data_IF_715591387511
#
_entry.id   IF_715591387511
#
_cell.length_a   1.000
_cell.length_b   1.000
_cell.length_c   1.000
_cell.angle_alpha   90.00
_cell.angle_beta   90.00
_cell.angle_gamma   90.00
#
_symmetry.space_group_name_H-M   'P 1'
#
loop_
_entity.id
_entity.type
_entity.pdbx_description
1 polymer ?
#
# COMPACT_ATOMS: atom_id res chain seq x y z
N UNK A 1 -17.09 30.62 4.53
CA UNK A 1 -15.59 30.05 3.54
C UNK A 1 -14.61 29.94 4.71
N UNK A 2 -14.68 30.97 5.75
CA UNK A 2 -13.70 30.97 6.55
C UNK A 2 -14.17 29.26 7.66
N UNK A 3 -14.90 28.67 7.58
CA UNK A 3 -15.18 27.32 8.37
C UNK A 3 -14.09 26.31 8.32
N UNK A 4 -13.73 26.28 6.70
CA UNK A 4 -13.02 25.54 5.46
C UNK A 4 -11.46 25.81 5.96
N UNK A 5 -11.05 26.70 6.55
CA UNK A 5 -9.89 27.77 6.44
C UNK A 5 -9.83 27.59 7.90
N UNK A 6 -10.45 27.50 8.55
CA UNK A 6 -10.75 27.30 10.43
C UNK A 6 -10.30 26.12 10.03
N UNK A 7 -11.22 24.56 9.60
CA UNK A 7 -11.10 23.29 9.87
C UNK A 7 -9.67 23.17 8.99
N UNK A 8 -9.04 24.02 8.36
CA UNK A 8 -8.34 23.53 7.76
C UNK A 8 -6.83 23.65 8.87
N UNK A 9 -6.48 24.93 9.71
CA UNK A 9 -5.59 25.65 10.82
C UNK A 9 -5.97 24.48 11.66
N UNK A 10 -6.46 23.82 12.14
CA UNK A 10 -7.28 23.06 13.35
C UNK A 10 -6.72 21.87 13.25
N UNK A 11 -6.67 21.16 12.21
CA UNK A 11 -6.46 19.95 11.47
C UNK A 11 -4.85 19.56 11.41
N UNK A 12 -4.27 20.81 10.92
CA UNK A 12 -2.77 21.08 10.40
C UNK A 12 -2.02 21.44 11.32
N UNK A 13 -2.52 22.71 11.89
CA UNK A 13 -1.90 23.58 12.70
C UNK A 13 -2.06 24.18 14.18
N UNK A 14 -3.33 23.72 14.35
CA UNK A 14 -4.01 24.21 15.22
C UNK A 14 -2.92 23.67 17.31
N UNK A 15 -2.90 24.97 17.91
CA UNK A 15 -2.20 24.54 19.04
C UNK A 15 -3.32 24.57 19.81
N UNK A 16 -3.45 23.23 20.63
CA UNK A 16 -4.27 22.60 21.55
C UNK A 16 -4.70 21.12 20.49
N UNK A 17 -4.52 21.36 19.43
CA UNK A 17 -5.21 19.82 18.71
C UNK A 17 -3.94 18.43 18.95
N UNK A 18 -4.41 17.82 19.91
CA UNK A 18 -3.45 16.27 20.23
C UNK A 18 -3.39 15.71 18.83
N UNK A 19 -4.71 15.55 17.83
CA UNK A 19 -4.90 15.04 16.83
C UNK A 19 -4.41 15.32 15.70
N UNK A 20 -3.26 16.04 15.67
CA UNK A 20 -2.98 16.88 14.05
C UNK A 20 -3.18 15.78 13.03
N UNK A 21 -3.38 16.08 12.19
CA UNK A 21 -3.13 15.31 11.12
C UNK A 21 -2.15 15.78 10.21
N UNK A 22 -1.59 14.98 9.02
CA UNK A 22 -0.61 15.18 8.08
C UNK A 22 -1.17 15.20 6.92
N UNK A 23 -0.65 16.26 5.91
CA UNK A 23 -1.36 16.56 4.55
C UNK A 23 -1.71 16.07 3.82
N UNK A 24 -1.19 14.63 3.72
CA UNK A 24 -1.91 13.59 3.52
C UNK A 24 -3.09 13.37 3.49
N UNK A 25 -3.56 13.54 4.64
CA UNK A 25 -5.16 12.85 5.53
C UNK A 25 -5.78 14.34 4.84
N UNK A 26 -5.65 15.13 5.05
CA UNK A 26 -6.45 16.24 4.77
C UNK A 26 -6.74 16.40 3.80
N UNK A 27 -5.66 16.46 2.63
CA UNK A 27 -6.39 16.37 1.11
C UNK A 27 -7.28 15.03 0.40
N UNK A 28 -7.27 14.18 1.59
CA UNK A 28 -8.07 13.15 1.29
C UNK A 28 -9.56 13.78 2.02
N UNK A 29 -9.50 14.16 3.39
CA UNK A 29 -10.53 15.26 3.47
C UNK A 29 -11.29 15.92 2.65
N UNK A 30 -10.40 17.04 1.99
CA UNK A 30 -10.68 18.17 0.97
C UNK A 30 -11.35 16.94 -0.29
N UNK A 31 -11.04 16.08 -0.49
CA UNK A 31 -11.30 15.49 -1.82
C UNK A 31 -12.66 14.64 -1.51
N UNK A 32 -13.15 14.31 -0.14
CA UNK A 32 -14.15 13.94 0.17
C UNK A 32 -15.02 14.77 0.46
N UNK A 33 -15.34 15.86 0.60
CA UNK A 33 -15.48 17.34 0.85
C UNK A 33 -16.39 17.90 -0.35
N UNK A 34 -15.16 17.62 -1.44
CA UNK A 34 -15.69 18.38 -2.85
C UNK A 34 -16.31 17.09 -3.56
N UNK A 35 -16.63 16.05 -3.07
CA UNK A 35 -17.55 14.85 -4.26
C UNK A 35 -18.73 15.03 -3.20
N UNK A 36 -18.84 15.20 -2.08
CA UNK A 36 -20.15 15.73 -1.42
C UNK A 36 -20.87 16.70 -1.67
N UNK A 37 -19.99 17.96 -1.69
CA UNK A 37 -20.55 19.10 -1.73
C UNK A 37 -21.11 19.13 -3.77
N UNK A 38 -20.02 18.92 -4.57
CA UNK A 38 -20.65 18.76 -6.11
C UNK A 38 -21.61 17.53 -6.55
N UNK A 39 -21.83 16.52 -5.73
CA UNK A 39 -23.22 16.14 -5.36
C UNK A 39 -24.49 16.62 -4.98
N UNK A 40 -24.12 17.55 -3.85
CA UNK A 40 -25.46 18.31 -3.26
C UNK A 40 -25.43 19.67 -3.99
N UNK A 41 -24.54 20.03 -4.88
CA UNK A 41 -24.95 21.34 -5.62
C UNK A 41 -25.62 20.66 -6.73
N UNK A 42 -25.24 19.63 -7.63
CA UNK A 42 -26.04 18.88 -8.37
C UNK A 42 -27.44 18.83 -8.39
N UNK A 43 -27.37 18.43 -6.91
CA UNK A 43 -29.13 17.76 -6.40
C UNK A 43 -29.84 19.05 -6.12
N UNK A 44 -29.49 20.46 -5.85
CA UNK A 44 -29.52 21.87 -5.47
C UNK A 44 -29.84 21.76 -3.94
N UNK A 45 -29.20 20.76 -3.01
CA UNK A 45 -28.91 20.97 -1.54
C UNK A 45 -28.37 22.24 -1.84
N UNK A 46 -27.60 22.74 -1.85
CA UNK A 46 -26.60 23.97 -1.92
C UNK A 46 -26.15 24.41 -3.17
N UNK A 47 -26.50 26.27 -2.64
CA UNK A 47 -25.69 26.65 -3.69
C UNK A 47 -24.18 26.95 -4.45
N UNK A 48 -23.31 26.85 -3.45
CA UNK A 48 -21.55 26.79 -3.75
C UNK A 48 -21.27 25.96 -3.45
N UNK A 49 -20.01 25.07 -3.19
CA UNK A 49 -18.74 24.08 -3.43
C UNK A 49 -17.85 24.83 -2.68
N UNK A 50 -17.78 24.46 -1.52
CA UNK A 50 -17.01 25.13 -0.51
C UNK A 50 -15.34 25.27 -0.69
N UNK A 51 -15.21 23.98 -1.86
CA UNK A 51 -13.83 23.67 -1.86
C UNK A 51 -13.37 24.09 -2.98
N UNK A 52 -12.50 25.24 -3.18
CA UNK A 52 -12.17 25.99 -3.95
C UNK A 52 -10.65 25.40 -5.24
N UNK A 53 -10.91 24.76 -5.81
CA UNK A 53 -9.62 24.39 -7.47
C UNK A 53 -8.78 25.75 -8.13
N UNK A 54 -7.49 25.25 -7.33
CA UNK A 54 -6.23 26.49 -7.98
C UNK A 54 -5.75 25.22 -9.02
N UNK A 55 -5.09 25.86 -10.39
CA UNK A 55 -3.98 25.28 -11.12
C UNK A 55 -3.38 25.78 -11.12
N UNK A 56 -3.10 24.21 -10.68
CA UNK A 56 -0.99 24.51 -10.76
C UNK A 56 -0.50 23.81 -11.72
N UNK A 57 0.60 23.34 -12.04
CA UNK A 57 1.51 23.11 -13.61
C UNK A 57 1.95 22.04 -12.88
N UNK A 58 2.03 20.54 -13.84
CA UNK A 58 3.01 19.52 -13.30
C UNK A 58 4.10 19.44 -13.57
N UNK A 59 5.21 18.91 -13.66
CA UNK A 59 6.44 18.69 -14.02
C UNK A 59 6.27 18.83 -15.09
N UNK A 60 5.48 18.23 -15.88
CA UNK A 60 5.37 17.56 -16.95
C UNK A 60 4.51 18.69 -18.14
N UNK A 61 4.50 20.21 -17.21
CA UNK A 61 4.04 21.31 -17.58
C UNK A 61 2.35 21.26 -17.79
N UNK A 62 1.54 19.88 -17.83
CA UNK A 62 0.23 19.91 -17.80
C UNK A 62 -0.21 20.56 -16.88
N UNK A 63 -1.55 21.31 -16.64
CA UNK A 63 -2.03 21.98 -15.59
C UNK A 63 -3.17 20.99 -15.35
N UNK A 64 -3.09 21.16 -13.76
CA UNK A 64 -4.09 20.47 -13.35
C UNK A 64 -4.83 21.23 -12.05
N UNK A 65 -5.84 20.97 -11.76
CA UNK A 65 -6.86 21.22 -10.58
C UNK A 65 -6.78 20.60 -9.10
N UNK A 66 -6.13 21.45 -8.45
CA UNK A 66 -6.21 21.16 -7.04
C UNK A 66 -6.63 21.99 -6.00
N UNK A 67 -7.24 21.38 -4.52
CA UNK A 67 -7.78 22.30 -3.87
C UNK A 67 -6.81 23.22 -3.51
N UNK A 68 -7.40 24.37 -2.67
CA UNK A 68 -6.70 25.63 -2.74
C UNK A 68 -6.10 25.48 -1.80
N UNK A 69 -6.80 24.74 -0.36
CA UNK A 69 -5.98 24.59 0.46
C UNK A 69 -5.27 23.02 0.77
N UNK A 70 -5.09 22.80 -0.46
CA UNK A 70 -3.85 21.76 -0.15
C UNK A 70 -3.11 22.36 -0.32
N UNK A 71 -2.51 21.24 0.96
CA UNK A 71 -0.77 21.77 1.51
C UNK A 71 0.34 21.13 0.48
N UNK A 72 1.42 21.99 0.23
CA UNK A 72 2.38 21.31 -0.42
C UNK A 72 3.36 20.30 -0.14
N UNK A 73 3.20 20.02 1.16
CA UNK A 73 4.16 18.94 1.53
C UNK A 73 3.72 17.38 1.63
N UNK A 74 2.25 17.65 0.96
CA UNK A 74 1.75 16.39 0.47
C UNK A 74 2.21 14.99 -0.29
N UNK A 75 3.32 14.09 0.31
CA UNK A 75 3.31 13.50 -0.61
C UNK A 75 2.38 12.38 -1.62
N UNK A 76 2.57 12.43 -3.33
CA UNK A 76 1.34 12.01 -3.97
C UNK A 76 1.98 9.97 -4.04
N UNK A 77 3.07 10.04 -3.81
CA UNK A 77 3.86 8.53 -3.77
C UNK A 77 5.15 8.76 -3.04
N UNK A 78 5.00 7.13 -2.31
CA UNK A 78 6.56 6.92 -1.49
C UNK A 78 6.78 5.95 -1.72
N UNK A 79 7.35 5.85 -3.18
CA UNK A 79 8.13 4.73 -3.77
C UNK A 79 9.05 4.13 -3.50
N UNK A 80 9.51 3.39 -3.02
CA UNK A 80 10.76 2.72 -2.67
C UNK A 80 11.20 1.26 -3.56
N UNK A 81 12.37 1.08 -4.18
CA UNK A 81 12.73 0.70 -5.03
C UNK A 81 13.10 -1.03 -4.68
N UNK A 82 12.71 -2.24 -5.02
CA UNK A 82 13.13 -3.16 -4.46
C UNK A 82 14.06 -3.48 -4.88
N UNK A 83 15.27 -4.23 -4.92
CA UNK A 83 15.59 -5.04 -5.86
C UNK A 83 15.47 -7.03 -5.40
N UNK A 84 15.78 -7.56 -7.02
CA UNK A 84 15.00 -8.21 -7.04
C UNK A 84 15.92 -9.40 -5.76
N UNK A 85 17.12 -9.33 -5.63
CA UNK A 85 18.20 -9.90 -4.13
C UNK A 85 17.65 -9.07 -3.17
N UNK A 86 17.09 -8.17 -2.66
CA UNK A 86 16.82 -7.54 -1.71
C UNK A 86 15.45 -8.33 -1.25
N UNK A 87 14.41 -8.28 -2.14
CA UNK A 87 13.15 -9.30 -2.04
C UNK A 87 13.23 -10.97 -1.72
N UNK A 88 14.33 -11.53 -2.34
CA UNK A 88 14.36 -13.37 -2.10
C UNK A 88 15.03 -12.98 -0.79
N UNK A 89 15.91 -12.24 -0.44
CA UNK A 89 16.50 -12.15 1.52
C UNK A 89 15.26 -11.78 1.93
N UNK A 90 14.20 -10.86 2.10
CA UNK A 90 13.32 -10.61 2.98
C UNK A 90 12.10 -11.96 2.82
N UNK A 91 11.89 -12.43 1.71
CA UNK A 91 11.11 -13.78 1.58
C UNK A 91 11.55 -15.02 2.08
N UNK A 92 13.16 -15.39 2.07
CA UNK A 92 13.58 -16.35 2.50
C UNK A 92 13.80 -16.39 4.20
N UNK A 93 14.31 -15.28 4.34
CA UNK A 93 14.03 -14.69 6.00
C UNK A 93 12.76 -14.65 6.91
N UNK A 94 12.10 -13.86 6.29
CA UNK A 94 11.09 -13.13 6.58
C UNK A 94 9.99 -13.84 6.64
N UNK A 95 9.85 -15.20 5.68
CA UNK A 95 8.52 -15.77 5.48
C UNK A 95 8.52 -17.09 4.86
N UNK A 96 9.79 -17.68 5.04
CA UNK A 96 10.15 -19.34 4.57
C UNK A 96 11.31 -20.23 6.05
N UNK A 97 11.48 -18.60 6.76
CA UNK A 97 12.37 -19.40 8.06
C UNK A 97 13.51 -19.30 7.97
N UNK A 98 14.51 -18.93 6.78
CA UNK A 98 15.79 -19.35 6.59
C UNK A 98 16.48 -18.17 7.53
N UNK A 99 18.03 -18.70 7.84
CA UNK A 99 19.07 -17.77 8.15
C UNK A 99 19.41 -16.92 7.00
N UNK A 100 20.08 -15.58 7.59
CA UNK A 100 20.21 -14.76 6.88
C UNK A 100 21.63 -15.41 5.72
N UNK A 101 22.20 -16.62 6.60
CA UNK A 101 23.32 -17.47 5.92
C UNK A 101 22.83 -18.52 4.86
N UNK A 102 21.23 -18.30 4.53
CA UNK A 102 20.47 -18.79 3.69
C UNK A 102 20.47 -20.78 4.09
N UNK A 103 20.56 -20.77 5.76
CA UNK A 103 20.34 -22.07 6.09
C UNK A 103 18.73 -21.90 6.66
N UNK A 104 18.15 -23.34 6.64
CA UNK A 104 16.72 -23.58 7.34
C UNK A 104 16.93 -23.40 9.44
N UNK A 105 16.45 -22.17 9.76
CA UNK A 105 16.29 -21.99 10.81
C UNK A 105 15.44 -23.05 11.70
N UNK A 106 15.99 -23.73 12.62
CA UNK A 106 15.17 -24.30 13.24
C UNK A 106 14.29 -24.43 14.55
N UNK A 107 14.55 -22.60 14.65
CA UNK A 107 13.96 -22.32 15.98
C UNK A 107 12.13 -21.77 15.63
N UNK A 108 12.05 -21.49 14.26
CA UNK A 108 10.65 -21.23 13.95
C UNK A 108 10.45 -21.68 12.43
N UNK A 109 9.27 -22.84 12.45
CA UNK A 109 8.19 -23.08 11.39
C UNK A 109 7.34 -22.29 11.39
N UNK A 110 6.67 -21.10 10.78
CA UNK A 110 5.23 -20.69 10.22
C UNK A 110 4.51 -21.69 10.08
N UNK A 111 3.14 -21.84 10.30
CA UNK A 111 2.27 -22.74 9.85
C UNK A 111 2.15 -22.66 8.53
N UNK A 112 1.94 -21.33 7.59
CA UNK A 112 1.70 -21.25 6.19
C UNK A 112 3.23 -20.64 5.66
N UNK A 113 4.53 -20.86 5.75
CA UNK A 113 5.36 -20.15 5.31
C UNK A 113 4.90 -20.59 3.48
N UNK A 114 4.87 -21.86 3.13
CA UNK A 114 4.71 -22.11 1.85
C UNK A 114 3.79 -21.00 0.83
N UNK A 115 2.66 -21.34 1.95
CA UNK A 115 1.33 -20.64 1.33
C UNK A 115 1.78 -18.74 1.28
N UNK A 116 2.45 -18.06 2.44
CA UNK A 116 2.41 -17.10 2.54
C UNK A 116 4.05 -16.19 1.19
N UNK A 117 4.73 -17.24 1.07
CA UNK A 117 6.19 -16.94 0.02
C UNK A 117 5.62 -17.34 -1.13
N UNK A 118 4.59 -18.42 -1.57
CA UNK A 118 4.39 -18.10 -2.88
C UNK A 118 3.32 -17.11 -2.85
N UNK A 119 2.45 -16.54 -1.73
CA UNK A 119 1.47 -14.90 -1.74
C UNK A 119 2.59 -13.58 -2.28
N UNK A 120 3.65 -13.71 -1.81
CA UNK A 120 4.64 -12.86 -2.14
C UNK A 120 5.60 -12.76 -3.24
N UNK A 121 5.59 -13.80 -3.70
CA UNK A 121 5.95 -14.43 -5.22
C UNK A 121 5.10 -13.60 -6.18
N UNK A 122 4.14 -14.56 -6.34
CA UNK A 122 3.06 -13.22 -6.92
C UNK A 122 2.75 -11.72 -6.72
N UNK A 123 2.93 -11.34 -5.93
CA UNK A 123 2.64 -10.01 -5.49
C UNK A 123 4.13 -9.03 -6.36
N UNK A 124 5.12 -9.98 -6.33
CA UNK A 124 6.65 -9.47 -6.69
C UNK A 124 6.37 -9.47 -8.10
N UNK A 125 6.23 -10.45 -8.41
CA UNK A 125 6.16 -10.90 -10.01
C UNK A 125 5.32 -10.05 -10.94
N UNK A 126 3.72 -10.17 -10.52
CA UNK A 126 3.02 -9.65 -11.14
C UNK A 126 2.86 -8.30 -11.12
N UNK A 127 3.36 -7.47 -9.90
CA UNK A 127 3.20 -6.43 -9.73
C UNK A 127 1.85 -5.94 -9.14
N UNK A 128 0.43 -6.87 -8.86
CA UNK A 128 -0.78 -7.25 -8.53
C UNK A 128 -0.85 -6.18 -7.22
N UNK A 129 -2.03 -5.49 -6.88
CA UNK A 129 -2.11 -4.71 -5.75
C UNK A 129 -2.45 -5.87 -4.65
N UNK A 130 -1.95 -5.77 -3.43
CA UNK A 130 -2.54 -7.07 -2.51
C UNK A 130 -3.91 -7.33 -2.39
N UNK A 131 -4.88 -6.00 -2.82
CA UNK A 131 -6.28 -6.71 -3.26
C UNK A 131 -6.69 -7.65 -3.58
N UNK A 132 -5.78 -7.43 -5.25
CA UNK A 132 -6.31 -7.67 -6.56
C UNK A 132 -5.51 -9.29 -6.32
N UNK A 133 -4.53 -9.55 -5.69
CA UNK A 133 -3.99 -11.18 -5.80
C UNK A 133 -4.33 -11.34 -4.32
N UNK A 134 -5.50 -10.84 -3.31
CA UNK A 134 -5.75 -11.48 -2.27
C UNK A 134 -7.38 -12.29 -3.08
N UNK A 135 -8.10 -11.68 -4.48
CA UNK A 135 -8.88 -11.67 -4.44
C UNK A 135 -8.94 -12.92 -5.95
N UNK A 136 -7.67 -13.51 -6.34
CA UNK A 136 -7.22 -14.89 -7.21
C UNK A 136 -8.03 -16.16 -7.00
N UNK A 137 -8.68 -16.43 -8.26
CA UNK A 137 -9.02 -17.40 -8.16
C UNK A 137 -8.20 -18.66 -8.95
N UNK A 138 -8.45 -19.57 -8.44
CA UNK A 138 -7.69 -21.13 -8.93
C UNK A 138 -7.77 -20.95 -10.64
N UNK A 139 -9.24 -20.65 -11.04
CA UNK A 139 -9.21 -20.80 -12.69
C UNK A 139 -8.48 -19.26 -13.40
N UNK A 140 -7.92 -18.60 -12.49
CA UNK A 140 -7.25 -17.48 -13.12
C UNK A 140 -5.62 -18.36 -13.20
N UNK A 141 -5.34 -18.46 -12.31
CA UNK A 141 -4.32 -19.03 -12.37
C UNK A 141 -4.04 -20.26 -13.23
N UNK A 142 -2.80 -20.13 -14.28
CA UNK A 142 -2.52 -21.09 -15.33
C UNK A 142 -1.73 -22.23 -14.53
N UNK A 143 -2.96 -23.42 -14.82
CA UNK A 143 -2.35 -25.44 -14.61
C UNK A 143 -1.24 -25.90 -15.41
N UNK A 144 -0.02 -24.82 -14.94
CA UNK A 144 1.42 -25.34 -15.43
C UNK A 144 1.44 -26.58 -14.69
N UNK A 145 1.14 -27.71 -14.97
CA UNK A 145 1.85 -29.04 -14.06
C UNK A 145 3.46 -28.81 -14.75
N UNK A 146 3.69 -28.47 -13.26
CA UNK A 146 5.48 -28.63 -12.97
C UNK A 146 5.76 -29.79 -12.44
N UNK A 147 6.38 -30.89 -12.61
CA UNK A 147 6.84 -31.84 -11.58
C UNK A 147 6.98 -30.94 -10.11
N UNK A 148 6.38 -31.18 -9.17
CA UNK A 148 6.87 -30.51 -7.89
C UNK A 148 7.89 -31.12 -7.42
N UNK A 149 9.59 -31.39 -7.43
CA UNK A 149 9.98 -32.29 -6.75
C UNK A 149 10.46 -31.22 -5.29
N UNK A 150 9.39 -31.48 -4.61
CA UNK A 150 9.70 -31.39 -2.96
C UNK A 150 10.31 -31.90 -2.58
N UNK A 151 11.61 -31.28 -2.85
CA UNK A 151 13.37 -31.77 -1.81
C UNK A 151 12.74 -32.09 -0.08
N UNK A 152 12.23 -32.54 0.33
CA UNK A 152 12.57 -33.43 1.81
C UNK A 152 14.06 -33.28 2.02
N UNK A 153 14.39 -32.68 3.07
CA UNK A 153 15.42 -33.08 3.56
C UNK A 153 15.92 -34.06 4.53
N UNK A 154 16.36 -34.99 3.65
CA UNK A 154 16.39 -36.40 3.88
C UNK A 154 17.00 -36.46 5.40
N UNK A 155 16.10 -37.12 6.51
CA UNK A 155 16.37 -36.83 8.41
C UNK A 155 17.16 -37.94 8.22
N UNK A 156 18.54 -37.93 7.76
CA UNK A 156 19.20 -39.71 8.09
C UNK A 156 19.56 -39.65 9.98
N UNK A 157 18.66 -40.63 10.08
CA UNK A 157 18.84 -41.81 11.19
C UNK A 157 19.86 -42.53 11.13
N UNK A 158 21.29 -42.30 11.33
CA UNK A 158 22.25 -42.99 12.28
C UNK A 158 21.80 -43.99 13.33
N UNK A 159 21.46 -45.21 12.82
CA UNK A 159 21.56 -46.31 13.20
C UNK A 159 22.69 -46.75 13.35
N UNK A 160 23.85 -46.68 14.52
CA UNK A 160 24.94 -47.24 14.52
C UNK A 160 24.06 -48.96 15.00
N UNK A 161 24.73 -50.39 14.30
CA UNK A 161 25.06 -51.21 14.84
C UNK A 161 26.39 -51.55 14.60
#
# INVERSE_FOLDING_TARGET
MEDLEDGEDWRLRGRGNVRRIGGAKWVRELAALRMLYEWAAARGHVAAIPVRLRAVRTRDGAPVQVAELAPTDARSSNVKWLIPRAFRLCRDVGLRGYGADGHPDGSGRGRNDGRDAAFAEVLFASGLRRREAGTLLTVELRTRQLPITVRTADSGRLLAA
#
